data_IF_708767837674
#
_entry.id   IF_708767837674
#
_cell.length_a   1.000
_cell.length_b   1.000
_cell.length_c   1.000
_cell.angle_alpha   90.00
_cell.angle_beta   90.00
_cell.angle_gamma   90.00
#
_symmetry.space_group_name_H-M   'P 1'
#
loop_
_entity.id
_entity.type
_entity.pdbx_description
1 polymer ?
#
# COMPACT_ATOMS: atom_id res chain seq x y z
N UNK A 1 -2.69 2.80 7.69
CA UNK A 1 -2.24 2.52 9.25
C UNK A 1 -0.65 2.89 9.02
N UNK A 2 -0.42 3.92 9.99
CA UNK A 2 1.31 4.27 10.11
C UNK A 2 1.83 3.58 10.88
N UNK A 3 2.85 2.70 10.50
CA UNK A 3 3.78 2.31 11.57
C UNK A 3 4.84 3.15 12.31
N UNK A 4 5.33 2.92 13.18
CA UNK A 4 6.66 4.33 13.63
C UNK A 4 7.38 3.74 14.33
N UNK A 5 8.61 4.27 14.18
CA UNK A 5 9.98 3.36 15.12
C UNK A 5 10.09 3.84 16.20
N UNK A 6 9.15 3.59 17.27
CA UNK A 6 8.83 4.10 18.76
C UNK A 6 8.73 2.56 19.77
N UNK A 7 9.37 3.06 20.78
CA UNK A 7 8.59 2.14 21.85
C UNK A 7 7.41 2.69 22.46
N UNK A 8 7.62 3.87 22.53
CA UNK A 8 6.08 4.14 23.30
C UNK A 8 6.00 5.51 22.08
N UNK A 9 4.82 5.45 21.13
CA UNK A 9 4.61 6.44 20.39
C UNK A 9 4.03 7.51 21.20
N UNK A 10 4.76 8.97 21.33
CA UNK A 10 4.44 10.41 21.73
C UNK A 10 2.70 10.50 21.70
N UNK A 11 2.19 10.79 22.32
CA UNK A 11 0.72 11.44 22.66
C UNK A 11 0.22 12.43 21.61
N UNK A 12 1.54 13.59 21.08
CA UNK A 12 1.06 14.50 20.39
C UNK A 12 1.15 14.07 18.54
N UNK A 13 2.16 13.05 18.56
CA UNK A 13 1.91 12.03 17.21
C UNK A 13 0.87 11.41 16.92
N UNK A 14 -0.09 10.63 18.12
CA UNK A 14 -0.54 9.44 17.99
C UNK A 14 -1.93 10.58 18.07
N UNK A 15 -1.97 11.90 18.37
CA UNK A 15 -3.60 12.70 18.30
C UNK A 15 -3.18 13.19 16.95
N UNK A 16 -1.74 13.77 16.44
CA UNK A 16 -2.15 14.09 14.72
C UNK A 16 -2.16 13.07 13.35
N UNK A 17 -2.61 12.07 13.86
CA UNK A 17 -2.89 10.72 13.22
C UNK A 17 -4.46 10.96 13.02
N UNK A 18 -4.92 11.22 11.67
CA UNK A 18 -6.30 10.78 11.20
C UNK A 18 -7.42 10.09 12.00
N UNK A 19 -8.43 10.44 12.84
CA UNK A 19 -8.65 9.29 13.15
C UNK A 19 -9.32 7.79 13.04
N UNK A 20 -9.75 8.11 11.89
CA UNK A 20 -10.02 6.84 10.72
C UNK A 20 -8.74 6.16 10.30
N UNK A 21 -7.74 6.44 10.81
CA UNK A 21 -6.08 5.30 10.71
C UNK A 21 -5.38 4.74 11.55
N UNK A 22 -5.26 3.30 11.21
CA UNK A 22 -4.83 2.63 12.52
C UNK A 22 -3.14 3.42 12.71
N UNK A 23 -3.07 3.00 13.94
CA UNK A 23 -1.52 3.34 14.38
C UNK A 23 -0.78 1.85 14.60
N UNK A 24 0.41 1.54 14.02
CA UNK A 24 1.39 0.72 14.45
C UNK A 24 2.53 0.67 14.76
N UNK A 25 3.22 0.15 15.54
CA UNK A 25 4.61 0.27 16.11
C UNK A 25 5.62 -1.08 15.84
N UNK A 26 6.88 -0.52 15.96
CA UNK A 26 7.85 -1.92 15.39
C UNK A 26 9.26 -1.27 15.60
N UNK A 27 10.47 -2.06 16.39
CA UNK A 27 11.44 -1.24 16.40
C UNK A 27 12.11 -0.17 15.29
N UNK A 28 12.06 -0.93 14.16
CA UNK A 28 12.46 -0.64 12.66
C UNK A 28 11.64 0.70 12.05
N UNK A 29 10.04 0.60 12.36
CA UNK A 29 9.80 1.38 11.91
C UNK A 29 8.72 0.23 10.52
N UNK A 30 9.10 -0.97 10.24
CA UNK A 30 8.61 -1.51 9.20
C UNK A 30 7.85 -2.61 9.72
N UNK A 31 7.08 -3.30 8.44
CA UNK A 31 5.70 -4.23 9.10
C UNK A 31 6.35 -5.47 9.66
N UNK A 32 5.74 -5.65 10.62
CA UNK A 32 6.01 -6.99 11.15
C UNK A 32 4.76 -7.80 11.36
N UNK A 33 5.20 -9.30 11.27
CA UNK A 33 4.09 -10.17 11.59
C UNK A 33 3.28 -9.55 12.69
N UNK A 34 3.45 -9.35 14.12
CA UNK A 34 3.01 -8.79 14.93
C UNK A 34 1.78 -7.57 14.98
N UNK A 35 2.63 -6.90 14.26
CA UNK A 35 2.11 -5.50 13.63
C UNK A 35 1.32 -5.79 12.67
N UNK A 36 1.27 -6.51 11.54
CA UNK A 36 0.33 -7.06 10.52
C UNK A 36 -0.82 -7.50 11.41
N UNK A 37 -0.74 -8.71 11.46
CA UNK A 37 -1.48 -9.29 12.74
C UNK A 37 -2.99 -7.95 13.34
N UNK A 38 -2.25 -7.61 14.03
CA UNK A 38 -3.12 -6.00 15.06
C UNK A 38 -3.88 -5.47 14.06
N UNK A 39 -3.18 -4.89 12.70
CA UNK A 39 -3.65 -4.37 11.75
C UNK A 39 -5.21 -5.17 11.66
N UNK A 40 -4.83 -6.25 10.76
CA UNK A 40 -6.17 -6.78 10.91
C UNK A 40 -6.89 -6.85 11.43
N UNK A 41 -6.71 -7.87 13.23
CA UNK A 41 -7.61 -7.40 14.42
C UNK A 41 -8.30 -6.33 15.00
N UNK A 42 -7.35 -5.18 14.52
CA UNK A 42 -7.43 -4.10 15.52
C UNK A 42 -8.02 -2.84 14.53
N UNK A 43 -7.97 -3.05 13.47
CA UNK A 43 -8.00 -1.44 11.83
C UNK A 43 -8.88 -2.57 11.39
N UNK A 44 -8.51 -3.64 9.99
CA UNK A 44 -9.02 -3.66 8.98
C UNK A 44 -10.52 -4.28 9.17
N UNK A 45 -10.89 -5.53 10.25
CA UNK A 45 -11.68 -6.03 10.19
C UNK A 45 -12.81 -5.08 10.81
N UNK A 46 -12.60 -4.06 11.98
CA UNK A 46 -13.37 -3.55 12.41
C UNK A 46 -14.46 -2.04 11.19
N UNK A 47 -13.06 -2.16 10.51
CA UNK A 47 -13.27 -1.10 9.23
C UNK A 47 -14.52 -1.85 8.12
N UNK A 48 -14.12 -2.79 8.07
CA UNK A 48 -15.09 -3.70 7.19
C UNK A 48 -16.20 -4.10 7.63
N UNK A 49 -16.65 -4.33 9.38
CA UNK A 49 -17.94 -3.87 9.75
C UNK A 49 -18.77 -2.67 9.83
N UNK A 50 -17.79 -1.73 10.03
CA UNK A 50 -18.10 -0.48 10.05
C UNK A 50 -18.62 0.34 8.72
N UNK A 51 -18.19 -0.13 7.79
CA UNK A 51 -18.90 -0.40 6.29
C UNK A 51 -20.01 -0.79 5.79
N UNK A 52 -20.11 -2.22 6.50
CA UNK A 52 -21.00 -2.99 6.11
C UNK A 52 -20.85 -3.80 5.12
N UNK A 53 -19.71 -4.53 4.81
CA UNK A 53 -19.10 -4.80 3.82
C UNK A 53 -19.40 -6.57 4.19
N UNK A 54 -19.62 -7.39 2.63
CA UNK A 54 -20.02 -8.31 2.44
C UNK A 54 -19.45 -9.42 2.73
N UNK A 55 -19.48 -10.34 3.62
CA UNK A 55 -18.22 -11.31 3.70
C UNK A 55 -18.49 -12.77 3.01
N UNK A 56 -17.48 -13.47 2.47
CA UNK A 56 -16.27 -13.66 2.89
C UNK A 56 -15.87 -12.58 2.07
N UNK A 57 -14.41 -11.47 2.41
CA UNK A 57 -13.68 -10.82 1.51
C UNK A 57 -12.44 -11.58 1.46
N UNK A 58 -12.06 -11.30 0.21
CA UNK A 58 -10.59 -11.42 0.17
C UNK A 58 -9.90 -10.24 0.26
N UNK A 59 -8.77 -10.86 0.88
CA UNK A 59 -7.45 -9.93 0.88
C UNK A 59 -6.27 -9.81 -0.01
N UNK A 60 -5.74 -9.31 -0.78
CA UNK A 60 -4.77 -9.78 -1.73
C UNK A 60 -3.50 -8.72 -1.08
N UNK A 61 -2.39 -9.69 -0.87
CA UNK A 61 -0.96 -9.04 -0.18
C UNK A 61 0.70 -9.70 -0.70
N UNK A 62 1.07 -9.07 -0.59
CA UNK A 62 2.82 -9.55 -1.24
C UNK A 62 2.72 -10.79 -0.48
N UNK A 63 3.59 -11.61 -0.99
CA UNK A 63 3.86 -12.80 -1.01
C UNK A 63 5.22 -12.65 0.57
N UNK A 64 5.31 -11.19 1.62
CA UNK A 64 6.12 -10.99 2.07
C UNK A 64 6.12 -11.98 3.69
N UNK A 65 7.19 -12.48 4.34
CA UNK A 65 7.03 -13.54 5.39
C UNK A 65 5.99 -13.15 6.54
N UNK A 66 6.03 -11.60 6.67
CA UNK A 66 4.75 -11.31 7.68
C UNK A 66 3.34 -11.24 7.75
N UNK A 67 3.41 -11.69 6.66
CA UNK A 67 2.04 -11.87 5.94
C UNK A 67 0.94 -13.39 5.70
N UNK A 68 2.08 -14.48 6.27
CA UNK A 68 2.14 -15.72 5.97
C UNK A 68 2.19 -16.43 7.00
N UNK A 69 2.15 -15.81 8.36
CA UNK A 69 2.39 -17.16 9.35
C UNK A 69 0.54 -17.27 9.73
N UNK A 70 1.10 -18.77 10.41
CA UNK A 70 0.21 -19.82 10.91
C UNK A 70 -1.42 -18.76 11.69
N UNK A 71 -0.73 -18.42 12.79
CA UNK A 71 -1.73 -17.15 13.83
C UNK A 71 -2.27 -16.59 12.96
N UNK A 72 -2.01 -15.43 12.06
CA UNK A 72 -2.68 -14.81 10.82
C UNK A 72 -3.82 -15.26 10.15
N UNK A 73 -3.22 -16.41 9.88
CA UNK A 73 -4.23 -17.45 8.95
C UNK A 73 -5.29 -17.72 9.59
N UNK A 74 -5.24 -18.25 11.02
CA UNK A 74 -6.44 -18.83 11.59
C UNK A 74 -6.94 -17.62 12.19
N UNK A 75 -6.46 -16.43 12.64
CA UNK A 75 -7.37 -15.44 12.27
C UNK A 75 -8.17 -15.37 11.13
N UNK A 76 -7.68 -14.95 9.99
CA UNK A 76 -8.07 -14.89 9.02
C UNK A 76 -9.90 -15.32 8.41
N UNK A 77 -9.23 -17.06 8.78
CA UNK A 77 -10.28 -17.77 8.37
C UNK A 77 -11.85 -17.91 9.45
N UNK A 78 -10.95 -17.86 11.06
CA UNK A 78 -12.42 -17.36 11.70
C UNK A 78 -12.96 -15.83 11.22
N UNK A 79 -12.54 -14.70 10.95
CA UNK A 79 -13.41 -13.57 10.50
C UNK A 79 -13.84 -13.52 9.34
N UNK A 80 -13.75 -14.99 8.25
CA UNK A 80 -14.23 -14.65 7.23
C UNK A 80 -13.28 -14.07 6.09
N UNK A 81 -12.08 -13.76 6.36
CA UNK A 81 -11.09 -12.96 5.43
C UNK A 81 -9.77 -13.79 4.60
N UNK A 82 -10.13 -14.01 3.60
CA UNK A 82 -9.39 -14.80 2.67
C UNK A 82 -8.03 -14.18 2.45
N UNK A 83 -7.13 -14.36 2.96
CA UNK A 83 -5.79 -14.23 2.33
C UNK A 83 -5.20 -14.81 1.29
N UNK A 84 -4.71 -13.67 0.14
CA UNK A 84 -4.28 -14.77 -1.32
C UNK A 84 -2.93 -13.74 -1.34
N UNK A 85 -1.83 -14.46 -1.13
CA UNK A 85 -0.57 -13.54 -1.71
C UNK A 85 -0.20 -14.17 -2.92
N UNK A 86 0.10 -12.35 -3.61
CA UNK A 86 0.47 -12.41 -4.89
C UNK A 86 1.72 -12.95 -4.61
N UNK A 87 1.67 -13.70 -6.20
CA UNK A 87 3.05 -14.16 -7.06
C UNK A 87 4.32 -13.22 -6.83
N UNK A 88 5.43 -13.98 -6.29
CA UNK A 88 6.65 -13.26 -5.80
C UNK A 88 7.16 -12.68 -7.72
N UNK A 89 7.79 -11.60 -7.26
CA UNK A 89 8.51 -10.38 -8.67
C UNK A 89 7.30 -10.34 -9.71
N UNK A 90 5.87 -10.45 -9.44
CA UNK A 90 4.96 -10.05 -9.96
C UNK A 90 4.34 -8.83 -9.64
N UNK A 91 4.91 -7.93 -8.56
CA UNK A 91 4.32 -6.49 -7.75
C UNK A 91 3.53 -5.52 -9.18
N UNK A 92 4.76 -5.69 -10.55
CA UNK A 92 4.28 -4.83 -11.74
C UNK A 92 3.38 -4.81 -12.31
N UNK A 93 2.46 -6.06 -11.95
CA UNK A 93 1.91 -6.57 -13.23
C UNK A 93 0.59 -7.18 -12.44
N UNK A 94 0.59 -7.62 -10.73
CA UNK A 94 -0.64 -8.00 -10.10
C UNK A 94 -0.63 -7.60 -8.77
N UNK A 95 0.25 -6.21 -8.79
CA UNK A 95 0.10 -5.74 -7.41
C UNK A 95 -1.07 -4.32 -7.68
N UNK A 96 -2.47 -4.22 -7.40
CA UNK A 96 -3.24 -3.19 -8.18
C UNK A 96 -3.01 -1.69 -6.92
N UNK A 97 -1.84 -1.71 -5.93
CA UNK A 97 -1.52 -0.56 -5.82
C UNK A 97 -0.35 -0.42 -6.08
N UNK A 98 0.69 -0.94 -6.65
CA UNK A 98 1.31 -0.67 -7.54
C UNK A 98 1.49 -0.53 -8.98
N UNK A 99 0.67 -0.73 -9.66
CA UNK A 99 0.05 -0.84 -10.55
C UNK A 99 -0.51 0.75 -11.07
N UNK A 100 -1.36 1.34 -10.22
CA UNK A 100 -2.34 2.14 -10.44
C UNK A 100 -1.78 3.34 -9.44
N UNK A 101 -1.71 2.84 -8.16
CA UNK A 101 -1.94 3.66 -6.76
C UNK A 101 -0.92 4.72 -6.57
N UNK A 102 -0.30 3.67 -6.19
CA UNK A 102 1.13 4.72 -5.97
C UNK A 102 2.01 5.46 -6.82
N UNK A 103 1.83 5.60 -8.14
CA UNK A 103 2.35 6.32 -9.22
C UNK A 103 1.58 8.16 -8.72
N UNK A 104 0.40 7.87 -8.67
CA UNK A 104 -0.43 9.35 -8.22
C UNK A 104 -0.41 9.47 -7.06
N UNK A 105 -0.03 8.72 -5.95
CA UNK A 105 -0.07 9.39 -4.54
C UNK A 105 1.46 10.06 -4.68
N UNK A 106 2.69 8.68 -4.91
CA UNK A 106 3.54 9.80 -4.53
C UNK A 106 4.00 11.03 -5.72
N UNK A 107 3.08 11.37 -6.78
CA UNK A 107 3.23 12.96 -7.47
C UNK A 107 2.65 13.79 -6.67
N UNK A 108 1.42 12.98 -6.08
CA UNK A 108 0.67 14.52 -5.05
C UNK A 108 1.37 14.63 -4.13
N UNK A 109 1.96 13.48 -3.62
CA UNK A 109 2.65 13.77 -1.99
C UNK A 109 4.13 14.57 -2.10
N UNK A 110 4.86 14.94 -3.68
CA UNK A 110 5.92 15.62 -4.03
C UNK A 110 5.22 16.80 -4.17
N UNK A 111 4.43 17.60 -4.47
CA UNK A 111 3.49 18.35 -5.04
C UNK A 111 3.24 18.89 -2.83
N UNK A 112 2.18 18.27 -2.71
CA UNK A 112 2.04 18.58 -1.28
C UNK A 112 3.40 19.13 0.01
N UNK A 113 4.28 18.31 -0.35
CA UNK A 113 5.78 18.52 0.41
C UNK A 113 6.05 20.22 0.16
N UNK A 114 6.23 19.78 -0.98
CA UNK A 114 6.37 21.48 -1.71
C UNK A 114 5.83 22.42 -1.28
N UNK A 115 4.59 22.57 -1.36
CA UNK A 115 3.22 23.67 -0.94
C UNK A 115 3.69 23.90 0.42
N UNK A 116 3.87 22.68 1.31
CA UNK A 116 4.29 22.84 2.40
C UNK A 116 5.43 23.30 3.00
N UNK A 117 6.26 22.99 2.39
CA UNK A 117 8.01 24.00 2.53
C UNK A 117 7.94 25.55 2.15
N UNK A 118 6.50 25.81 0.88
CA UNK A 118 6.20 27.06 0.62
C UNK A 118 5.83 28.17 1.60
N UNK A 119 4.90 27.34 2.28
CA UNK A 119 3.53 28.13 3.34
C UNK A 119 4.79 27.99 4.93
N UNK A 120 6.03 27.33 4.90
CA UNK A 120 6.64 27.11 6.48
C UNK A 120 7.98 27.27 6.10
N UNK A 121 8.54 28.51 5.30
CA UNK A 121 9.86 28.79 5.50
C UNK A 121 10.88 28.34 6.62
N UNK A 122 11.61 27.67 5.91
CA UNK A 122 13.10 27.18 7.52
C UNK A 122 12.68 25.89 8.32
N UNK A 123 11.46 25.19 8.00
CA UNK A 123 10.57 24.30 8.34
C UNK A 123 11.15 23.21 7.78
N UNK A 124 11.20 21.67 8.49
CA UNK A 124 11.22 20.83 7.83
C UNK A 124 10.16 20.38 8.00
N UNK A 125 9.18 19.45 7.76
CA UNK A 125 8.36 17.91 7.66
C UNK A 125 8.71 17.26 8.94
N UNK A 126 7.60 17.14 9.98
CA UNK A 126 8.02 16.79 10.74
C UNK A 126 6.83 15.30 11.40
N UNK A 127 7.09 14.23 11.85
CA UNK A 127 6.44 13.26 12.50
C UNK A 127 4.99 13.59 12.50
N UNK A 128 4.85 14.89 13.15
CA UNK A 128 3.41 15.41 13.68
C UNK A 128 2.82 15.86 12.34
N UNK A 129 3.48 16.59 11.26
CA UNK A 129 2.93 16.79 10.29
C UNK A 129 2.19 16.05 8.97
N UNK A 130 3.55 14.84 9.21
CA UNK A 130 3.50 13.86 8.34
C UNK A 130 2.35 13.18 8.21
N UNK A 131 1.23 12.59 8.79
CA UNK A 131 0.10 12.28 8.94
C UNK A 131 -0.99 12.83 8.36
N UNK A 132 -1.30 14.05 8.95
CA UNK A 132 -2.16 15.13 8.21
C UNK A 132 -1.89 15.61 6.98
N UNK A 133 -0.89 15.41 6.54
CA UNK A 133 -0.78 16.20 4.98
C UNK A 133 -0.66 14.68 4.56
N UNK A 134 -0.69 13.26 4.77
CA UNK A 134 -0.59 12.43 3.98
C UNK A 134 -2.20 11.90 3.69
N UNK A 135 -2.78 12.10 4.69
CA UNK A 135 -4.45 12.26 4.51
C UNK A 135 -4.89 12.70 3.09
N UNK A 136 -4.81 14.19 3.34
CA UNK A 136 -4.63 15.10 1.97
C UNK A 136 -4.49 14.38 0.81
N UNK A 137 -3.42 13.72 0.59
CA UNK A 137 -2.71 13.85 -0.27
C UNK A 137 -3.23 11.99 -0.71
N UNK A 138 -3.43 11.36 -0.15
CA UNK A 138 -4.08 9.86 -0.49
C UNK A 138 -6.33 10.38 -1.03
N UNK A 139 -6.53 11.60 -0.02
CA UNK A 139 -7.98 11.99 -0.51
C UNK A 139 -8.04 12.40 -1.93
N UNK A 140 -6.99 12.63 -2.03
CA UNK A 140 -6.77 13.75 -3.61
C UNK A 140 -6.69 13.09 -4.51
N UNK A 141 -5.96 11.39 -4.47
CA UNK A 141 -4.92 11.13 -5.35
C UNK A 141 -5.64 9.65 -5.67
N UNK A 142 -5.85 8.96 -4.76
CA UNK A 142 -6.65 7.69 -4.58
C UNK A 142 -8.18 7.59 -4.73
N UNK A 143 -8.67 8.29 -6.10
CA UNK A 143 -9.68 8.12 -6.86
C UNK A 143 -10.32 6.69 -6.98
N UNK A 144 -11.93 6.86 -6.36
CA UNK A 144 -12.56 5.26 -6.61
C UNK A 144 -11.96 4.74 -8.20
N UNK A 145 -12.05 5.03 -8.92
CA UNK A 145 -11.27 4.76 -10.85
C UNK A 145 -10.02 4.35 -10.62
N UNK A 146 -9.45 4.97 -10.22
CA UNK A 146 -8.16 4.88 -10.28
C UNK A 146 -7.70 2.74 -9.62
N UNK A 147 -8.51 2.86 -8.35
CA UNK A 147 -8.63 2.03 -7.13
C UNK A 147 -9.14 0.79 -8.15
N UNK A 148 -10.69 0.61 -8.55
CA UNK A 148 -10.78 0.21 -9.60
C UNK A 148 -10.63 -0.26 -10.83
N UNK A 149 -9.76 0.51 -11.25
CA UNK A 149 -9.22 0.03 -12.80
C UNK A 149 -7.39 -0.62 -12.21
N UNK A 150 -7.23 -0.39 -11.07
CA UNK A 150 -5.87 -1.10 -10.93
C UNK A 150 -6.58 -2.40 -11.02
N UNK A 151 -7.64 -3.36 -9.95
CA UNK A 151 -8.07 -4.36 -9.56
C UNK A 151 -7.95 -5.54 -11.15
N UNK A 152 -8.93 -4.01 -12.10
CA UNK A 152 -9.16 -4.70 -13.24
C UNK A 152 -7.76 -5.05 -13.99
N UNK A 153 -6.85 -4.19 -14.16
CA UNK A 153 -5.73 -4.01 -14.93
C UNK A 153 -4.55 -5.40 -14.42
N UNK A 154 -4.78 -5.85 -13.12
CA UNK A 154 -4.13 -6.94 -12.88
C UNK A 154 -4.71 -8.15 -12.70
N UNK A 155 -5.77 -8.17 -13.44
CA UNK A 155 -7.13 -9.57 -13.45
C UNK A 155 -7.69 -10.04 -12.70
N UNK A 156 -7.86 -8.82 -11.03
CA UNK A 156 -8.03 -9.33 -10.12
C UNK A 156 -10.17 -9.23 -9.90
N UNK A 157 -10.10 -8.57 -10.08
CA UNK A 157 -11.48 -8.10 -10.48
C UNK A 157 -12.08 -7.32 -11.60
N UNK A 158 -13.16 -7.52 -12.47
CA UNK A 158 -13.54 -9.15 -12.71
C UNK A 158 -12.26 -10.02 -12.69
N UNK A 159 -12.25 -10.99 -12.38
CA UNK A 159 -11.24 -11.94 -12.75
C UNK A 159 -11.04 -12.64 -14.09
N UNK A 160 -9.76 -11.91 -14.50
CA UNK A 160 -9.73 -11.83 -15.82
C UNK A 160 -8.09 -12.31 -16.23
N UNK A 161 -7.42 -13.11 -16.89
CA UNK A 161 -5.87 -13.17 -17.32
C UNK A 161 -5.17 -12.31 -18.13
N UNK A 162 -6.22 -12.27 -19.01
CA UNK A 162 -6.12 -11.61 -20.30
C UNK A 162 -5.95 -9.62 -20.27
N UNK A 163 -6.42 -9.70 -18.66
CA UNK A 163 -6.18 -8.10 -18.48
C UNK A 163 -5.22 -7.26 -18.43
N UNK A 164 -4.18 -8.63 -17.92
CA UNK A 164 -2.86 -8.71 -17.15
C UNK A 164 -1.62 -8.21 -18.54
N UNK A 165 -0.97 -7.34 -18.49
CA UNK A 165 -0.25 -6.75 -19.11
C UNK A 165 1.35 -7.54 -19.11
N UNK A 166 1.44 -8.82 -19.45
CA UNK A 166 2.93 -9.58 -19.39
C UNK A 166 4.01 -9.47 -20.12
N UNK A 167 3.80 -8.09 -20.85
CA UNK A 167 5.16 -7.47 -21.73
C UNK A 167 6.07 -7.19 -20.53
N UNK A 168 5.06 -7.02 -19.51
CA UNK A 168 6.51 -6.20 -18.37
C UNK A 168 6.77 -7.14 -17.54
N UNK A 169 7.07 -8.63 -17.97
CA UNK A 169 7.89 -9.69 -17.33
C UNK A 169 8.91 -9.90 -18.18
N UNK A 170 8.43 -9.38 -19.55
CA UNK A 170 9.93 -9.57 -20.43
C UNK A 170 11.20 -8.93 -20.22
N UNK A 171 12.18 -9.00 -19.63
CA UNK A 171 12.96 -7.83 -19.93
C UNK A 171 13.47 -7.14 -21.05
N UNK A 172 13.42 -5.63 -20.91
CA UNK A 172 13.97 -5.39 -21.95
C UNK A 172 15.10 -5.50 -22.92
N UNK A 173 14.71 -6.40 -24.02
CA UNK A 173 16.55 -6.87 -24.48
C UNK A 173 16.72 -5.42 -25.39
N UNK A 174 17.89 -5.05 -24.80
CA UNK A 174 18.82 -4.24 -25.53
C UNK A 174 18.74 -4.37 -26.60
N UNK A 175 18.20 -3.98 -27.68
CA UNK A 175 18.75 -3.26 -29.24
C UNK A 175 20.03 -3.75 -28.80
N UNK A 176 20.71 -4.82 -30.29
CA UNK A 176 21.96 -5.06 -30.23
C UNK A 176 22.07 -3.59 -30.89
N UNK A 177 23.43 -2.43 -30.37
CA UNK A 177 23.64 -2.08 -31.48
C UNK A 177 24.55 -2.62 -32.85
N UNK A 178 23.82 -2.12 -33.51
CA UNK A 178 24.45 -2.84 -34.80
C UNK A 178 25.75 -2.18 -34.91
N UNK A 179 26.80 -3.27 -35.19
CA UNK A 179 28.77 -2.90 -35.07
C UNK A 179 28.44 -2.62 -36.69
N UNK A 180 28.86 -1.26 -36.46
CA UNK A 180 29.01 -0.19 -37.52
C UNK A 180 30.62 -0.60 -38.33
N UNK A 181 30.29 -1.69 -38.82
CA UNK A 181 31.84 -2.38 -39.85
C UNK A 181 32.22 -1.00 -40.82
N UNK A 182 33.04 -0.22 -40.18
CA UNK A 182 33.40 0.68 -41.41
C UNK A 182 35.26 0.10 -41.08
N UNK A 183 35.59 -0.45 -42.35
CA UNK A 183 37.00 -0.08 -43.17
C UNK A 183 38.18 0.98 -43.13
#
# INVERSE_FOLDING_TARGET
>A
MIVYPYKRIPEKISQSVPANWGIGRSDSGWMTAEVFYEYISKVFYPYLIAEGITFPVILFVDGHKSHLTYQLSVLCSNLAIEIIALYPNATRILQPADVAVFRPIKVAWRKAVRNWQSDHPGESLTKLSFAPLLDEVVKSSAKPDILVNGFKACGLYPLNADAIDYSKCLGSSKKNETFDNKI
#
